data_IF_677708909755
#
_entry.id   IF_677708909755
#
_cell.length_a   1.000
_cell.length_b   1.000
_cell.length_c   1.000
_cell.angle_alpha   90.00
_cell.angle_beta   90.00
_cell.angle_gamma   90.00
#
_symmetry.space_group_name_H-M   'P 1'
#
loop_
_entity.id
_entity.type
_entity.pdbx_description
1 polymer ?
#
# COMPACT_ATOMS: atom_id res chain seq x y z
N UNK A 1 -48.03 46.59 -63.99
CA UNK A 1 -47.94 45.87 -63.08
C UNK A 1 -46.89 44.46 -63.25
N UNK A 2 -45.68 44.67 -62.79
CA UNK A 2 -44.86 43.47 -62.84
C UNK A 2 -44.33 42.65 -61.89
N UNK A 3 -44.90 41.65 -62.17
CA UNK A 3 -44.85 40.86 -61.10
C UNK A 3 -43.57 40.26 -60.74
N UNK A 4 -42.64 40.57 -59.46
CA UNK A 4 -41.61 39.69 -59.87
C UNK A 4 -41.60 38.22 -59.18
N UNK A 5 -41.50 37.38 -59.45
CA UNK A 5 -41.15 35.95 -58.37
C UNK A 5 -39.69 35.61 -58.11
N UNK A 6 -39.24 35.92 -56.95
CA UNK A 6 -38.43 35.22 -56.00
C UNK A 6 -38.30 33.48 -55.81
N UNK A 7 -37.50 33.21 -56.39
CA UNK A 7 -37.37 32.00 -56.43
C UNK A 7 -35.97 31.80 -55.29
N UNK A 8 -35.66 31.24 -54.01
CA UNK A 8 -35.01 30.54 -53.29
C UNK A 8 -34.96 28.90 -53.44
N UNK A 9 -33.67 29.04 -53.10
CA UNK A 9 -32.78 27.24 -53.92
C UNK A 9 -33.04 27.31 -51.90
N UNK A 10 -33.33 25.61 -51.61
CA UNK A 10 -32.76 25.48 -50.34
C UNK A 10 -31.60 24.71 -50.30
N UNK A 11 -30.28 25.36 -50.34
CA UNK A 11 -28.94 24.37 -49.36
C UNK A 11 -28.35 24.63 -48.68
N UNK A 12 -28.14 24.53 -48.16
CA UNK A 12 -27.32 24.75 -46.43
C UNK A 12 -27.66 23.66 -45.43
N UNK A 13 -28.41 23.22 -45.37
CA UNK A 13 -28.68 22.10 -43.87
C UNK A 13 -27.61 21.13 -43.48
N UNK A 14 -27.30 20.59 -44.46
CA UNK A 14 -26.91 18.98 -44.27
C UNK A 14 -25.27 18.90 -43.70
N UNK A 15 -24.50 20.29 -44.14
CA UNK A 15 -23.08 20.03 -43.41
C UNK A 15 -22.80 20.35 -42.31
N UNK A 16 -23.70 21.10 -41.30
CA UNK A 16 -23.49 21.24 -39.76
C UNK A 16 -23.85 20.40 -39.09
N UNK A 17 -24.57 19.13 -39.50
CA UNK A 17 -24.39 18.18 -38.95
C UNK A 17 -23.82 17.07 -38.47
N UNK A 18 -22.29 17.21 -39.49
CA UNK A 18 -21.65 15.69 -39.78
C UNK A 18 -20.22 16.44 -38.81
N UNK A 19 -20.09 17.93 -38.60
CA UNK A 19 -18.83 18.30 -38.17
C UNK A 19 -19.49 18.09 -36.57
N UNK A 20 -20.68 18.14 -35.88
CA UNK A 20 -20.97 17.82 -34.38
C UNK A 20 -20.87 16.25 -34.29
N UNK A 21 -21.29 15.39 -34.62
CA UNK A 21 -21.04 14.41 -34.98
C UNK A 21 -19.49 13.44 -34.48
N UNK A 22 -18.84 14.43 -35.49
CA UNK A 22 -17.15 14.13 -35.41
C UNK A 22 -16.63 14.45 -34.19
N UNK A 23 -16.96 15.55 -33.27
CA UNK A 23 -16.23 15.62 -32.26
C UNK A 23 -16.54 15.13 -30.63
N UNK A 24 -18.27 14.72 -30.72
CA UNK A 24 -18.45 13.86 -29.90
C UNK A 24 -18.02 12.31 -29.75
N UNK A 25 -17.83 11.75 -30.94
CA UNK A 25 -17.18 10.77 -31.10
C UNK A 25 -15.32 10.73 -30.49
N UNK A 26 -15.08 11.49 -30.72
CA UNK A 26 -13.56 12.09 -30.35
C UNK A 26 -13.64 12.30 -29.14
N UNK A 27 -14.43 12.84 -28.53
CA UNK A 27 -14.55 13.31 -26.86
C UNK A 27 -14.63 11.52 -25.98
N UNK A 28 -15.66 10.89 -26.45
CA UNK A 28 -15.61 9.80 -26.13
C UNK A 28 -14.29 8.72 -26.12
N UNK A 29 -13.46 9.43 -27.08
CA UNK A 29 -12.63 8.22 -27.54
C UNK A 29 -11.29 8.26 -26.74
N UNK A 30 -11.00 9.33 -26.43
CA UNK A 30 -10.66 10.37 -25.21
C UNK A 30 -10.55 9.67 -24.27
N UNK A 31 -11.69 10.05 -23.69
CA UNK A 31 -12.43 10.02 -22.03
C UNK A 31 -12.22 8.34 -21.67
N UNK A 32 -11.99 8.00 -23.20
CA UNK A 32 -12.30 5.98 -22.71
C UNK A 32 -10.84 5.78 -22.35
N UNK A 33 -10.15 6.37 -23.67
CA UNK A 33 -8.69 6.08 -23.55
C UNK A 33 -8.24 6.83 -22.20
N UNK A 34 -8.28 7.94 -21.29
CA UNK A 34 -7.85 8.40 -19.93
C UNK A 34 -8.23 7.58 -19.30
N UNK A 35 -9.50 6.68 -19.15
CA UNK A 35 -10.04 6.22 -18.20
C UNK A 35 -9.00 4.61 -18.24
N UNK A 36 -9.28 4.21 -19.25
CA UNK A 36 -8.58 3.02 -19.28
C UNK A 36 -6.98 2.95 -19.26
N UNK A 37 -6.30 4.15 -18.94
CA UNK A 37 -5.02 4.81 -18.98
C UNK A 37 -5.01 4.45 -17.19
N UNK A 38 -5.48 5.44 -17.08
CA UNK A 38 -5.66 5.63 -15.27
C UNK A 38 -5.79 4.46 -14.63
N UNK A 39 -6.78 3.43 -14.96
CA UNK A 39 -7.09 2.21 -14.19
C UNK A 39 -5.93 0.99 -14.65
N UNK A 40 -5.24 1.30 -15.77
CA UNK A 40 -4.26 0.33 -16.07
C UNK A 40 -2.72 1.01 -15.56
N UNK A 41 -2.48 2.40 -15.14
CA UNK A 41 -1.55 2.76 -14.41
C UNK A 41 -1.37 2.67 -13.01
N UNK A 42 -2.72 2.94 -11.89
CA UNK A 42 -3.11 2.18 -11.16
C UNK A 42 -2.77 0.60 -10.72
N UNK A 43 -2.89 0.02 -11.79
CA UNK A 43 -2.98 -1.32 -11.33
C UNK A 43 -0.98 -1.93 -11.31
N UNK A 44 -0.43 -1.29 -12.27
CA UNK A 44 0.88 -1.68 -12.20
C UNK A 44 2.15 -0.62 -11.84
N UNK A 45 1.90 0.32 -11.82
CA UNK A 45 3.09 1.27 -11.12
C UNK A 45 3.05 1.25 -9.43
N UNK A 46 1.81 0.61 -8.73
CA UNK A 46 1.90 0.17 -7.88
C UNK A 46 2.17 -0.85 -7.18
N UNK A 47 2.50 -2.09 -8.12
CA UNK A 47 2.67 -3.37 -7.78
C UNK A 47 4.67 -3.48 -7.24
N UNK A 48 5.57 -2.92 -8.07
CA UNK A 48 6.75 -3.10 -8.17
C UNK A 48 7.46 -2.35 -7.21
N UNK A 49 6.36 -0.83 -6.87
CA UNK A 49 6.96 -0.23 -5.13
C UNK A 49 6.37 -1.20 -4.23
N UNK A 50 5.49 -1.45 -4.18
CA UNK A 50 5.26 -2.53 -2.83
C UNK A 50 5.66 -3.68 -2.85
N UNK A 51 6.48 -4.29 -3.61
CA UNK A 51 7.23 -5.54 -3.63
C UNK A 51 8.81 -5.27 -2.85
N UNK A 52 9.23 -4.18 -3.68
CA UNK A 52 10.78 -3.57 -2.84
C UNK A 52 10.57 -3.31 -1.29
N UNK A 53 9.08 -2.38 -1.30
CA UNK A 53 9.26 -1.68 0.00
C UNK A 53 8.49 -3.33 1.11
N UNK A 54 8.44 -4.28 0.65
CA UNK A 54 8.25 -5.32 1.64
C UNK A 54 9.65 -6.17 1.56
N UNK A 55 10.18 -5.87 0.91
CA UNK A 55 11.02 -6.37 0.84
C UNK A 55 12.45 -5.43 2.04
N UNK A 56 12.56 -4.00 1.35
CA UNK A 56 13.32 -3.57 2.79
C UNK A 56 12.61 -3.61 4.06
N UNK A 57 11.39 -3.63 4.34
CA UNK A 57 11.08 -4.13 5.63
C UNK A 57 11.05 -5.08 6.18
N UNK A 58 11.41 -6.50 5.56
CA UNK A 58 11.99 -7.90 6.04
C UNK A 58 13.49 -7.18 6.48
N UNK A 59 14.15 -6.98 5.24
CA UNK A 59 15.89 -6.64 5.53
C UNK A 59 15.87 -5.81 6.87
N UNK A 60 15.01 -4.67 7.06
CA UNK A 60 15.11 -4.03 8.62
C UNK A 60 14.49 -4.25 9.67
N UNK A 61 13.76 -5.41 9.11
CA UNK A 61 13.18 -6.20 10.37
C UNK A 61 14.12 -7.13 11.09
N UNK A 62 15.25 -7.75 10.70
CA UNK A 62 16.49 -8.45 10.92
C UNK A 62 17.07 -7.13 11.80
N UNK A 63 16.83 -6.09 11.35
CA UNK A 63 18.04 -5.27 12.11
C UNK A 63 17.09 -5.10 13.57
N UNK A 64 16.18 -4.81 13.35
CA UNK A 64 14.72 -4.67 14.64
C UNK A 64 14.91 -5.83 15.54
N UNK A 65 14.99 -6.86 15.49
CA UNK A 65 15.09 -8.00 15.93
C UNK A 65 16.75 -8.02 16.69
N UNK A 66 17.50 -7.57 15.91
CA UNK A 66 19.22 -7.66 16.60
C UNK A 66 19.60 -6.67 17.69
N UNK A 67 18.31 -5.64 17.61
CA UNK A 67 18.25 -4.43 18.46
C UNK A 67 17.80 -4.87 19.83
N UNK A 68 16.77 -5.52 19.16
CA UNK A 68 16.09 -5.99 20.97
C UNK A 68 16.15 -7.23 21.44
N UNK A 69 16.87 -8.45 20.22
CA UNK A 69 18.01 -9.06 21.10
C UNK A 69 18.93 -8.86 22.51
N UNK A 70 19.49 -7.32 21.37
CA UNK A 70 20.70 -6.76 22.36
C UNK A 70 20.51 -6.01 23.81
N UNK A 71 19.35 -5.74 23.56
CA UNK A 71 19.09 -4.54 24.26
C UNK A 71 17.68 -4.61 25.38
N UNK A 72 16.83 -5.52 25.13
CA UNK A 72 15.50 -5.79 25.37
C UNK A 72 14.75 -5.07 24.94
N UNK A 73 14.78 -3.90 24.05
CA UNK A 73 13.75 -2.84 23.78
C UNK A 73 13.57 -2.48 21.95
N UNK A 74 12.47 -2.42 21.97
CA UNK A 74 12.40 -2.27 20.08
C UNK A 74 12.78 -0.93 20.31
N UNK A 75 13.82 -0.46 19.12
CA UNK A 75 14.43 1.22 18.72
C UNK A 75 13.24 1.81 18.12
N UNK A 76 13.50 2.58 17.85
CA UNK A 76 12.81 4.01 17.48
C UNK A 76 13.07 4.36 15.57
N UNK A 77 12.40 4.55 14.98
CA UNK A 77 12.77 4.64 13.45
C UNK A 77 13.70 5.33 13.04
N UNK A 78 13.58 6.95 14.22
CA UNK A 78 14.72 7.32 14.11
C UNK A 78 15.99 6.99 13.98
N UNK A 79 16.39 6.14 15.26
CA UNK A 79 17.90 5.50 15.24
C UNK A 79 17.89 4.52 14.28
N UNK A 80 17.15 3.99 13.31
CA UNK A 80 17.57 3.06 12.11
C UNK A 80 17.74 3.33 11.29
N UNK A 81 16.67 4.65 10.66
CA UNK A 81 17.18 6.23 9.80
C UNK A 81 18.73 6.39 10.17
N UNK A 82 19.18 6.79 10.84
CA UNK A 82 20.42 7.63 11.74
C UNK A 82 21.58 6.66 11.15
N UNK A 83 21.11 5.40 11.17
CA UNK A 83 22.01 4.20 10.77
C UNK A 83 21.79 3.66 8.91
N UNK A 84 21.17 4.27 8.18
CA UNK A 84 20.89 3.97 7.16
C UNK A 84 20.32 2.82 6.77
N UNK A 85 19.40 2.21 7.31
CA UNK A 85 18.89 0.57 7.36
C UNK A 85 17.32 1.05 6.53
N UNK A 86 16.88 0.63 5.85
CA UNK A 86 15.59 0.81 4.75
C UNK A 86 14.78 0.01 5.58
N UNK A 87 13.78 -0.09 5.61
CA UNK A 87 12.88 1.58 5.08
C UNK A 87 12.93 2.91 5.77
N UNK A 88 13.76 2.77 7.04
CA UNK A 88 13.84 4.29 8.18
C UNK A 88 14.43 4.90 7.56
N UNK A 89 15.51 4.63 6.94
CA UNK A 89 16.57 5.43 6.54
C UNK A 89 15.72 6.72 5.46
N UNK A 90 14.39 6.25 4.33
CA UNK A 90 13.81 6.94 3.62
C UNK A 90 14.27 6.14 2.29
N UNK A 91 13.80 7.19 1.01
CA UNK A 91 13.91 6.62 -0.11
C UNK A 91 14.99 7.75 -1.03
N UNK A 92 15.77 7.69 -2.00
CA UNK A 92 16.49 8.98 -2.61
C UNK A 92 15.60 9.33 -3.27
N UNK A 93 14.77 9.11 -3.65
CA UNK A 93 13.24 9.52 -4.51
C UNK A 93 12.37 10.10 -2.87
N UNK A 94 12.39 11.30 -3.09
CA UNK A 94 11.55 12.04 -1.94
C UNK A 94 9.77 11.60 -2.05
N UNK A 95 9.35 11.40 -2.78
CA UNK A 95 7.92 10.89 -3.38
C UNK A 95 7.90 9.61 -3.00
N UNK A 96 8.60 8.86 -2.88
CA UNK A 96 9.02 7.76 -2.49
C UNK A 96 9.30 7.07 -1.04
N UNK A 97 9.49 8.35 -0.63
CA UNK A 97 9.85 8.53 1.37
C UNK A 97 8.38 7.78 2.11
N UNK A 98 8.98 7.69 3.00
CA UNK A 98 7.70 7.25 4.37
C UNK A 98 8.35 7.92 5.39
N UNK A 99 7.20 8.54 6.54
CA UNK A 99 7.45 9.18 7.39
C UNK A 99 7.07 7.79 8.52
N UNK A 100 8.23 7.22 9.28
CA UNK A 100 8.40 5.97 10.05
C UNK A 100 7.82 6.57 11.60
N UNK A 101 6.80 5.74 12.25
CA UNK A 101 6.65 5.80 13.81
C UNK A 101 6.54 4.56 14.79
N UNK A 102 7.11 4.46 15.63
CA UNK A 102 6.87 3.34 16.48
C UNK A 102 5.48 3.57 17.35
N UNK A 103 4.69 2.80 17.53
CA UNK A 103 4.06 2.51 18.71
C UNK A 103 3.42 1.40 19.60
N UNK A 104 3.36 1.17 20.66
CA UNK A 104 3.61 0.13 21.46
C UNK A 104 2.14 -0.14 22.77
N UNK A 105 1.77 -0.97 22.72
CA UNK A 105 0.49 -1.66 23.76
C UNK A 105 0.68 -2.85 24.03
N UNK A 106 1.08 -2.88 25.26
CA UNK A 106 1.25 -4.07 26.07
C UNK A 106 2.93 -5.22 24.96
N UNK A 107 2.40 -6.09 24.59
CA UNK A 107 3.41 -7.05 23.84
C UNK A 107 3.53 -6.83 22.61
N UNK A 108 2.99 -6.19 21.87
CA UNK A 108 2.41 -5.70 20.59
C UNK A 108 3.24 -4.50 20.40
N UNK A 109 3.82 -4.38 18.95
CA UNK A 109 4.74 -3.03 18.53
C UNK A 109 4.33 -2.98 17.35
N UNK A 110 4.04 -1.68 16.99
CA UNK A 110 3.50 -1.30 15.43
C UNK A 110 4.76 -0.10 14.94
N UNK A 111 5.37 -0.82 13.47
CA UNK A 111 6.10 0.74 13.05
C UNK A 111 4.92 0.97 11.63
N UNK A 112 4.40 1.94 12.13
CA UNK A 112 3.61 2.78 11.08
C UNK A 112 4.17 3.65 10.46
N UNK A 113 4.19 3.45 9.02
CA UNK A 113 5.10 3.84 7.61
C UNK A 113 4.01 4.50 6.89
N UNK A 114 3.79 6.18 7.24
CA UNK A 114 2.73 7.23 6.29
C UNK A 114 3.65 7.57 5.47
N UNK A 115 3.41 7.11 3.71
CA UNK A 115 3.66 8.07 2.78
C UNK A 115 3.71 9.30 2.70
N UNK A 116 4.83 10.09 2.26
CA UNK A 116 5.11 11.40 2.12
C UNK A 116 3.89 11.79 0.97
N UNK A 117 3.41 10.83 -0.04
CA UNK A 117 2.19 11.44 -1.18
C UNK A 117 0.80 10.73 -0.53
N UNK A 118 0.39 11.13 -0.22
CA UNK A 118 -1.15 10.69 0.64
C UNK A 118 -1.82 9.31 -0.21
N UNK A 119 -1.84 9.56 -1.82
CA UNK A 119 -2.06 8.76 -2.98
C UNK A 119 -1.85 7.43 -2.54
N UNK A 120 -0.76 7.32 -2.25
CA UNK A 120 0.25 5.82 -1.97
C UNK A 120 0.02 5.28 -0.76
N UNK A 121 -0.14 3.40 -0.83
CA UNK A 121 -0.29 3.39 0.45
C UNK A 121 0.47 3.26 1.64
N UNK A 122 -0.53 2.83 2.42
CA UNK A 122 0.58 3.28 4.12
C UNK A 122 0.89 1.82 4.50
N UNK A 123 2.14 1.79 5.51
CA UNK A 123 2.51 0.25 5.44
C UNK A 123 2.88 0.11 7.38
N UNK A 124 2.44 -0.83 7.33
CA UNK A 124 2.36 -1.35 9.05
C UNK A 124 3.34 -2.85 8.85
N UNK A 125 4.48 -2.77 10.23
CA UNK A 125 5.27 -3.48 10.53
C UNK A 125 4.35 -4.27 11.82
N UNK A 126 3.73 -5.25 12.25
CA UNK A 126 3.68 -5.64 13.65
C UNK A 126 4.18 -6.50 14.22
N UNK A 127 4.40 -6.56 15.16
CA UNK A 127 5.72 -7.79 16.12
C UNK A 127 4.76 -7.52 17.74
N UNK A 128 4.26 -9.50 17.31
CA UNK A 128 4.04 -9.38 18.81
C UNK A 128 4.92 -10.07 19.62
N UNK A 129 5.23 -10.06 20.90
CA UNK A 129 5.96 -10.67 21.56
C UNK A 129 4.98 -11.52 21.99
N UNK A 130 5.54 -13.13 23.09
CA UNK A 130 4.61 -13.86 24.03
C UNK A 130 3.86 -13.38 24.98
N UNK A 131 3.02 -13.41 25.99
CA UNK A 131 2.77 -12.72 27.00
C UNK A 131 3.65 -13.16 27.88
N UNK A 132 4.16 -12.93 29.48
CA UNK A 132 5.06 -12.90 29.76
C UNK A 132 4.29 -14.16 30.87
N UNK A 133 5.54 -15.10 30.75
CA UNK A 133 5.11 -16.47 31.56
C UNK A 133 3.97 -17.66 30.59
N UNK A 134 3.50 -16.89 29.29
CA UNK A 134 3.31 -17.87 28.27
C UNK A 134 4.54 -19.12 28.22
N UNK A 135 3.88 -20.34 27.61
CA UNK A 135 4.35 -21.51 27.02
C UNK A 135 5.11 -21.51 25.86
N UNK A 136 6.67 -21.60 25.31
CA UNK A 136 6.97 -21.57 24.42
C UNK A 136 6.51 -21.89 22.98
N UNK A 137 6.61 -21.00 22.09
CA UNK A 137 5.49 -21.37 20.73
C UNK A 137 6.48 -22.67 20.09
N UNK A 138 5.93 -23.87 19.99
CA UNK A 138 6.40 -24.70 19.02
C UNK A 138 6.51 -24.72 17.63
N UNK A 139 6.06 -23.78 16.86
CA UNK A 139 5.78 -23.08 15.30
C UNK A 139 7.12 -22.98 15.15
N UNK A 140 7.83 -23.42 13.57
CA UNK A 140 8.70 -23.27 13.18
C UNK A 140 8.91 -22.24 12.56
N UNK A 141 10.23 -21.49 12.37
CA UNK A 141 10.76 -20.49 11.97
C UNK A 141 10.28 -20.27 11.15
N UNK A 142 9.30 -19.44 10.58
CA UNK A 142 8.87 -18.71 9.23
C UNK A 142 8.74 -17.44 9.12
N UNK A 143 8.18 -17.11 8.12
CA UNK A 143 7.67 -15.48 7.85
C UNK A 143 6.92 -14.76 8.92
N UNK A 144 6.27 -15.43 9.41
CA UNK A 144 5.23 -15.10 10.80
C UNK A 144 5.71 -15.59 12.04
N UNK A 145 6.58 -16.36 12.03
CA UNK A 145 7.23 -17.10 13.45
C UNK A 145 8.80 -16.81 13.60
N UNK A 146 8.79 -16.16 14.18
CA UNK A 146 11.15 -15.47 14.27
C UNK A 146 10.90 -15.65 15.78
N UNK A 147 12.32 -16.72 15.70
CA UNK A 147 12.50 -17.13 17.04
C UNK A 147 14.05 -16.43 17.26
N UNK A 148 14.25 -15.57 18.35
CA UNK A 148 14.98 -15.28 18.88
C UNK A 148 16.22 -15.79 19.30
N UNK A 149 17.39 -15.39 19.48
CA UNK A 149 18.65 -16.11 20.72
C UNK A 149 18.64 -16.27 21.64
N UNK A 150 17.47 -15.53 22.73
CA UNK A 150 16.88 -16.07 23.82
C UNK A 150 15.67 -16.98 24.21
N UNK A 151 15.34 -17.95 22.80
CA UNK A 151 13.95 -18.38 22.66
C UNK A 151 13.04 -17.97 22.60
N UNK A 152 12.24 -16.41 22.77
CA UNK A 152 11.67 -15.92 22.51
C UNK A 152 10.96 -16.17 20.93
N UNK A 153 9.60 -16.42 20.92
CA UNK A 153 9.47 -16.60 19.56
C UNK A 153 8.17 -15.27 19.12
N UNK A 154 8.36 -14.61 17.76
CA UNK A 154 7.83 -13.42 17.70
C UNK A 154 6.78 -13.68 16.76
N UNK A 155 5.74 -13.31 16.41
CA UNK A 155 4.79 -12.96 15.63
C UNK A 155 4.80 -11.83 15.04
N UNK A 156 5.51 -12.01 13.46
CA UNK A 156 5.48 -10.96 12.57
C UNK A 156 4.35 -10.70 11.51
N UNK A 157 3.78 -9.48 11.31
CA UNK A 157 3.13 -9.58 10.33
C UNK A 157 3.15 -8.52 9.67
N UNK A 158 2.92 -8.02 8.54
CA UNK A 158 3.13 -6.98 7.50
C UNK A 158 2.15 -6.55 6.73
N UNK A 159 1.72 -5.57 7.05
CA UNK A 159 0.03 -5.02 6.54
C UNK A 159 0.46 -4.17 5.48
N UNK A 160 -0.62 -3.77 4.33
CA UNK A 160 -0.96 -2.28 3.74
C UNK A 160 -1.82 -1.96 4.02
N UNK A 161 -2.13 -0.88 3.65
CA UNK A 161 -3.70 -0.10 3.34
C UNK A 161 -3.76 1.22 2.83
N UNK A 162 -4.52 0.48 1.90
CA UNK A 162 -4.60 1.40 0.03
C UNK A 162 -4.62 3.16 0.43
N UNK A 163 -5.10 3.40 1.45
CA UNK A 163 -5.55 5.06 1.55
C UNK A 163 -3.95 5.56 2.78
N UNK A 164 -3.32 5.90 2.01
CA UNK A 164 -2.32 5.89 3.18
C UNK A 164 -2.46 7.51 3.87
N UNK A 165 -3.10 8.34 2.53
CA UNK A 165 -3.28 9.59 3.34
C UNK A 165 -4.68 9.91 4.33
N UNK A 166 -5.31 8.40 5.06
CA UNK A 166 -6.61 8.54 5.43
C UNK A 166 -5.96 7.76 6.90
N UNK A 167 -4.71 7.04 7.21
CA UNK A 167 -4.40 6.38 7.88
C UNK A 167 -4.26 7.70 8.91
N UNK A 168 -5.42 6.94 10.30
CA UNK A 168 -4.51 8.08 12.08
C UNK A 168 -3.28 7.72 12.19
N UNK A 169 -2.59 8.43 12.91
CA UNK A 169 -1.39 8.21 12.97
C UNK A 169 -1.86 7.60 14.54
N UNK A 170 -0.98 6.09 14.81
CA UNK A 170 -1.26 6.06 16.22
C UNK A 170 -1.21 4.43 15.99
N UNK A 171 -1.16 3.80 17.40
CA UNK A 171 -1.61 2.64 17.25
C UNK A 171 -2.42 1.47 16.69
N UNK A 172 -2.74 0.81 15.79
CA UNK A 172 -3.24 -0.24 15.20
C UNK A 172 -3.71 -1.21 15.45
N UNK A 173 -5.19 -1.47 16.21
CA UNK A 173 -4.93 -2.79 17.07
C UNK A 173 -5.97 -3.50 15.76
N UNK A 174 -6.03 -4.88 15.94
CA UNK A 174 -6.36 -5.99 14.64
C UNK A 174 -6.88 -5.18 13.02
N UNK A 175 -5.34 -5.01 12.89
CA UNK A 175 -5.69 -4.43 11.33
C UNK A 175 -6.69 -4.95 10.63
N UNK A 176 -6.67 -6.11 10.30
CA UNK A 176 -7.68 -7.02 9.57
C UNK A 176 -9.35 -5.93 9.63
N UNK A 177 -9.63 -5.92 10.93
CA UNK A 177 -10.93 -5.01 10.97
C UNK A 177 -10.47 -3.86 10.69
N UNK A 178 -9.77 -3.07 9.92
CA UNK A 178 -9.67 -1.70 9.48
C UNK A 178 -9.25 -1.09 8.59
N UNK A 179 -9.42 -2.13 7.02
CA UNK A 179 -9.08 -2.06 5.82
C UNK A 179 -7.44 -2.22 5.18
N UNK A 180 -7.14 -2.80 6.16
CA UNK A 180 -5.42 -3.66 6.39
C UNK A 180 -5.32 -4.75 5.77
N UNK A 181 -4.59 -5.40 4.58
CA UNK A 181 -4.12 -5.90 3.78
C UNK A 181 -3.09 -7.14 4.33
N UNK A 182 -3.23 -8.19 4.57
CA UNK A 182 -1.52 -8.90 4.91
C UNK A 182 -1.00 -9.06 3.79
N UNK A 183 0.55 -8.84 3.88
CA UNK A 183 1.17 -9.14 3.02
C UNK A 183 2.44 -10.17 3.30
N UNK A 184 1.90 -11.25 2.31
CA UNK A 184 3.05 -12.01 2.47
C UNK A 184 3.55 -12.79 1.48
N UNK A 185 5.25 -13.13 1.63
CA UNK A 185 6.15 -13.66 0.79
C UNK A 185 5.52 -14.77 -0.01
N UNK A 186 5.28 -15.90 0.74
CA UNK A 186 4.60 -16.58 0.10
C UNK A 186 2.80 -16.98 0.38
N UNK A 187 2.13 -17.09 0.06
CA UNK A 187 0.20 -16.91 -0.25
C UNK A 187 0.45 -18.35 1.14
N UNK A 188 -0.44 -17.77 1.78
CA UNK A 188 -0.63 -18.74 2.76
C UNK A 188 -1.39 -20.12 2.52
N UNK A 189 -1.01 -20.92 2.79
CA UNK A 189 -1.54 -22.52 2.10
C UNK A 189 -3.33 -22.15 2.65
N UNK A 190 -3.67 -22.20 1.69
CA UNK A 190 -5.55 -22.38 2.00
C UNK A 190 -5.81 -23.60 2.63
N UNK A 191 -6.32 -23.35 3.92
CA UNK A 191 -6.72 -23.92 4.70
C UNK A 191 -7.93 -24.54 4.30
N UNK A 192 -7.48 -26.08 3.93
CA UNK A 192 -8.21 -27.03 3.65
C UNK A 192 -9.87 -26.75 4.23
N UNK A 193 -10.92 -26.65 3.54
CA UNK A 193 -12.18 -26.27 3.62
C UNK A 193 -12.66 -27.48 4.82
N UNK A 194 -12.80 -27.33 5.94
CA UNK A 194 -13.20 -28.46 6.79
C UNK A 194 -14.18 -29.20 6.06
N UNK A 195 -13.93 -31.02 6.21
CA UNK A 195 -14.79 -31.60 5.64
C UNK A 195 -16.32 -31.94 5.87
N UNK A 196 -17.14 -31.13 5.43
CA UNK A 196 -18.52 -31.51 6.35
C UNK A 196 -18.99 -32.51 6.09
#
# INVERSE_FOLDING_TARGET
MTQVTIQSSPESSRQSRRERFGLFALAGLIVTAIGGYLALSAVTGGRDGGRKLFRALREGLVQLEAERAKTALWPEPSALADRGIPPFAGDPNPERSYRWQRFQQGVTVNYLGHPIDPSRPAWLLTIQEPEPGALPDPAPNDDEHHRLPDGTTLHIYVWQHRYGGQVPDGFVPQPQNNGWIGVFSTPPSPVAAPKR
#
